data_IF_627571097518
#
_entry.id   IF_627571097518
#
_cell.length_a   1.000
_cell.length_b   1.000
_cell.length_c   1.000
_cell.angle_alpha   90.00
_cell.angle_beta   90.00
_cell.angle_gamma   90.00
#
_symmetry.space_group_name_H-M   'P 1'
#
loop_
_entity.id
_entity.type
_entity.pdbx_description
1 polymer ?
#
# COMPACT_ATOMS: atom_id res chain seq x y z
N UNK A 1 -4.06 -37.77 -29.04
CA UNK A 1 -3.21 -36.85 -28.92
C UNK A 1 -3.95 -35.75 -27.70
N UNK A 2 -3.22 -36.38 -26.38
CA UNK A 2 -3.85 -35.29 -25.69
C UNK A 2 -2.73 -34.46 -25.37
N UNK A 3 -3.51 -33.16 -25.58
CA UNK A 3 -2.21 -31.97 -25.64
C UNK A 3 -1.99 -31.85 -23.58
N UNK A 4 -1.09 -31.79 -23.82
CA UNK A 4 -0.11 -31.59 -22.15
C UNK A 4 0.72 -30.35 -22.03
N UNK A 5 -0.06 -29.21 -21.92
CA UNK A 5 -0.13 -28.08 -21.74
C UNK A 5 -0.86 -27.61 -20.79
N UNK A 6 -1.17 -27.82 -19.56
CA UNK A 6 -1.77 -27.40 -18.61
C UNK A 6 -0.43 -27.47 -17.88
N UNK A 7 0.88 -26.65 -17.94
CA UNK A 7 1.76 -26.72 -17.28
C UNK A 7 1.80 -25.31 -16.62
N UNK A 8 1.22 -25.15 -15.29
CA UNK A 8 1.97 -24.32 -14.08
C UNK A 8 1.19 -23.42 -13.96
N UNK A 9 0.46 -23.33 -13.02
CA UNK A 9 -0.32 -22.61 -11.77
C UNK A 9 -1.27 -22.74 -11.12
N UNK A 10 -1.31 -24.07 -10.75
CA UNK A 10 -2.55 -24.50 -9.31
C UNK A 10 -1.74 -24.77 -8.49
N UNK A 11 -0.56 -24.83 -7.80
CA UNK A 11 -0.20 -25.30 -6.15
C UNK A 11 -0.75 -24.39 -5.51
N UNK A 12 -0.57 -23.68 -4.81
CA UNK A 12 -1.27 -22.24 -3.69
C UNK A 12 -2.68 -22.91 -3.60
N UNK A 13 -3.48 -22.72 -4.47
CA UNK A 13 -5.20 -22.87 -4.38
C UNK A 13 -5.13 -24.28 -3.80
N UNK A 14 -4.81 -25.18 -4.43
CA UNK A 14 -5.19 -26.53 -4.17
C UNK A 14 -4.33 -26.94 -2.93
N UNK A 15 -3.02 -26.44 -2.39
CA UNK A 15 -1.98 -27.27 -1.59
C UNK A 15 -3.02 -26.00 0.06
N UNK A 16 -3.28 -25.03 0.10
CA UNK A 16 -3.59 -23.86 0.60
C UNK A 16 -4.94 -23.21 0.15
N UNK A 17 -6.19 -23.87 0.14
CA UNK A 17 -7.27 -23.31 -0.19
C UNK A 17 -7.62 -21.88 0.85
N UNK A 18 -7.03 -21.78 2.40
CA UNK A 18 -7.52 -20.72 2.79
C UNK A 18 -6.19 -19.10 2.35
N UNK A 19 -5.30 -20.03 1.96
CA UNK A 19 -4.19 -18.59 1.43
C UNK A 19 -5.16 -18.22 -0.36
N UNK A 20 -5.55 -18.69 -0.91
CA UNK A 20 -6.51 -18.67 -2.12
C UNK A 20 -7.69 -17.93 -1.74
N UNK A 21 -8.59 -18.45 -0.76
CA UNK A 21 -9.59 -17.35 -0.43
C UNK A 21 -10.05 -16.24 -0.31
N UNK A 22 -8.89 -15.81 -0.44
CA UNK A 22 -9.07 -14.23 -0.64
C UNK A 22 -9.19 -13.51 -1.88
N UNK A 23 -9.02 -14.44 -3.00
CA UNK A 23 -9.22 -13.85 -4.01
C UNK A 23 -11.23 -13.83 -4.63
N UNK A 24 -12.00 -14.33 -3.77
CA UNK A 24 -13.36 -13.99 -3.87
C UNK A 24 -14.23 -12.59 -3.91
N UNK A 25 -13.29 -11.52 -3.52
CA UNK A 25 -13.76 -10.41 -3.43
C UNK A 25 -13.88 -9.76 -5.07
N UNK A 26 -14.61 -9.09 -5.33
CA UNK A 26 -14.03 -8.96 -6.51
C UNK A 26 -14.18 -7.46 -7.15
N UNK A 27 -12.47 -7.87 -7.28
CA UNK A 27 -10.94 -6.97 -7.15
C UNK A 27 -10.80 -7.39 -8.79
N UNK A 28 -10.87 -6.35 -9.99
CA UNK A 28 -10.85 -6.37 -10.95
C UNK A 28 -9.01 -7.08 -11.47
N UNK A 29 -9.12 -7.66 -12.91
CA UNK A 29 -8.52 -8.68 -12.90
C UNK A 29 -6.98 -8.16 -12.68
N UNK A 30 -6.34 -7.58 -12.39
CA UNK A 30 -4.91 -6.18 -12.11
C UNK A 30 -4.88 -7.02 -11.08
N UNK A 31 -6.24 -6.89 -10.10
CA UNK A 31 -5.74 -6.31 -8.75
C UNK A 31 -5.12 -7.91 -7.88
N UNK A 32 -6.59 -8.53 -8.63
CA UNK A 32 -6.42 -9.81 -8.19
C UNK A 32 -5.01 -11.04 -8.70
N UNK A 33 -4.66 -10.59 -9.91
CA UNK A 33 -3.10 -10.95 -9.96
C UNK A 33 -1.86 -10.53 -9.51
N UNK A 34 -2.17 -8.73 -9.16
CA UNK A 34 -1.32 -8.73 -7.93
C UNK A 34 -1.45 -9.46 -6.99
N UNK A 35 -2.40 -9.47 -6.10
CA UNK A 35 -2.52 -10.38 -5.03
C UNK A 35 -1.92 -11.74 -4.94
N UNK A 36 -2.47 -12.34 -5.75
CA UNK A 36 -1.81 -13.88 -6.48
C UNK A 36 -0.47 -13.69 -6.07
N UNK A 37 0.80 -12.59 -6.69
CA UNK A 37 1.49 -12.90 -7.06
C UNK A 37 2.23 -12.35 -5.57
N UNK A 38 1.55 -11.50 -4.77
CA UNK A 38 1.96 -11.38 -3.13
C UNK A 38 1.89 -12.09 -2.26
N UNK A 39 0.78 -12.91 -2.49
CA UNK A 39 0.99 -14.42 -1.41
C UNK A 39 2.11 -15.66 -2.03
N UNK A 40 2.04 -15.66 -3.52
CA UNK A 40 3.05 -16.53 -3.98
C UNK A 40 4.39 -15.89 -3.22
N UNK A 41 4.58 -14.74 -3.69
CA UNK A 41 5.87 -14.57 -2.97
C UNK A 41 6.19 -14.89 -1.45
N UNK A 42 5.15 -14.72 -0.48
CA UNK A 42 4.98 -14.89 0.77
C UNK A 42 5.09 -16.63 1.11
N UNK A 43 4.24 -17.35 0.54
CA UNK A 43 4.70 -18.73 0.46
C UNK A 43 5.86 -19.15 0.32
N UNK A 44 6.61 -18.64 -0.73
CA UNK A 44 8.07 -19.07 -1.25
C UNK A 44 8.81 -18.71 0.45
N UNK A 45 8.71 -17.59 0.66
CA UNK A 45 9.62 -17.35 2.00
C UNK A 45 9.60 -17.99 3.34
N UNK A 46 8.20 -18.24 3.28
CA UNK A 46 7.45 -18.67 4.55
C UNK A 46 8.06 -20.12 4.63
N UNK A 47 8.23 -20.91 3.43
CA UNK A 47 8.85 -22.27 2.97
C UNK A 47 9.83 -22.79 4.00
N UNK A 48 11.09 -21.38 3.41
CA UNK A 48 12.52 -21.74 3.92
C UNK A 48 12.38 -21.51 5.90
N UNK A 49 11.25 -21.29 6.42
CA UNK A 49 10.96 -21.48 7.81
C UNK A 49 9.82 -22.33 8.60
N UNK A 50 10.53 -23.44 9.19
CA UNK A 50 9.30 -24.75 9.32
C UNK A 50 7.96 -23.84 10.20
N UNK A 51 7.45 -24.51 10.07
CA UNK A 51 5.80 -24.17 10.98
C UNK A 51 5.22 -22.99 10.80
N UNK A 52 6.09 -21.82 9.69
CA UNK A 52 5.42 -20.54 10.02
C UNK A 52 4.38 -20.67 9.33
N UNK A 53 4.55 -21.29 7.69
CA UNK A 53 2.91 -21.33 6.65
C UNK A 53 1.89 -21.69 7.42
N UNK A 54 2.05 -22.93 7.99
CA UNK A 54 1.26 -23.70 8.55
C UNK A 54 0.35 -22.93 9.70
N UNK A 55 0.91 -22.23 10.37
CA UNK A 55 0.59 -21.02 11.61
C UNK A 55 0.05 -20.25 10.71
N UNK A 56 0.10 -20.02 9.16
CA UNK A 56 -0.44 -18.77 8.78
C UNK A 56 -1.80 -19.48 8.03
N UNK A 57 -1.71 -20.22 8.05
CA UNK A 57 -2.84 -21.45 7.04
C UNK A 57 -4.30 -21.73 8.41
N UNK A 58 -3.78 -21.88 9.65
CA UNK A 58 -4.54 -21.61 10.61
C UNK A 58 -4.82 -20.51 10.87
N UNK A 59 -3.95 -19.83 11.06
CA UNK A 59 -5.09 -18.62 11.19
C UNK A 59 -6.22 -17.79 10.13
N UNK A 60 -5.66 -17.99 9.14
CA UNK A 60 -6.62 -17.69 8.14
C UNK A 60 -7.88 -19.14 7.93
N UNK A 61 -7.67 -20.04 8.24
CA UNK A 61 -8.63 -20.86 8.51
C UNK A 61 -9.84 -20.73 9.99
N UNK A 62 -9.08 -20.03 10.98
CA UNK A 62 -10.07 -19.82 12.09
C UNK A 62 -9.74 -18.32 12.67
N UNK A 63 -10.35 -17.41 12.03
CA UNK A 63 -10.36 -16.07 12.41
C UNK A 63 -10.48 -15.64 13.76
N UNK A 64 -11.52 -16.60 14.03
CA UNK A 64 -11.81 -16.13 15.72
C UNK A 64 -11.40 -16.64 16.64
N UNK A 65 -9.55 -17.75 16.27
CA UNK A 65 -9.07 -18.23 17.31
C UNK A 65 -7.83 -17.54 17.26
N UNK A 66 -6.98 -17.72 18.63
CA UNK A 66 -5.96 -16.88 19.08
C UNK A 66 -4.82 -17.55 18.31
N UNK A 67 -4.22 -16.85 17.45
CA UNK A 67 -3.08 -17.66 16.57
C UNK A 67 -1.89 -16.56 17.01
N UNK A 68 -0.62 -17.66 16.59
CA UNK A 68 0.48 -17.15 16.50
C UNK A 68 0.80 -16.17 15.44
N UNK A 69 2.38 -15.41 16.00
CA UNK A 69 2.42 -14.40 14.84
C UNK A 69 3.16 -14.99 13.67
N UNK A 70 2.85 -14.77 12.72
CA UNK A 70 3.36 -14.85 11.02
C UNK A 70 4.43 -14.16 10.93
N UNK A 71 5.44 -14.24 11.04
CA UNK A 71 6.91 -12.88 10.58
C UNK A 71 7.36 -13.14 9.50
N UNK A 72 7.97 -11.38 9.23
CA UNK A 72 9.04 -11.67 8.06
C UNK A 72 9.76 -11.17 8.40
N UNK A 73 11.50 -10.92 7.67
CA UNK A 73 12.29 -10.13 7.72
C UNK A 73 11.92 -9.06 7.24
N UNK A 74 12.47 -7.92 8.22
CA UNK A 74 12.29 -6.32 8.10
C UNK A 74 13.16 -5.50 7.04
N UNK A 75 12.74 -4.79 6.44
CA UNK A 75 13.49 -4.04 5.27
C UNK A 75 13.83 -2.48 6.25
N UNK A 76 14.93 -2.24 5.82
CA UNK A 76 15.76 -1.07 6.40
C UNK A 76 14.63 0.13 6.62
N UNK A 77 13.54 0.10 5.57
CA UNK A 77 12.66 1.54 5.24
C UNK A 77 11.41 0.88 5.70
N UNK A 78 11.64 -0.88 5.79
CA UNK A 78 9.79 -1.10 6.50
C UNK A 78 8.95 -1.83 5.30
N UNK A 79 9.33 -1.17 3.87
CA UNK A 79 8.50 -1.64 3.33
C UNK A 79 9.01 -3.23 2.26
N UNK A 80 8.35 -3.33 1.74
CA UNK A 80 8.48 -4.55 1.01
C UNK A 80 7.98 -4.29 -0.78
N UNK A 81 8.45 -4.72 -1.78
CA UNK A 81 8.07 -4.57 -3.37
C UNK A 81 7.20 -6.22 -3.85
N UNK A 82 6.02 -5.94 -4.25
CA UNK A 82 5.56 -7.20 -5.69
C UNK A 82 5.17 -6.46 -6.40
N UNK A 83 5.93 -7.31 -7.77
CA UNK A 83 5.93 -6.91 -9.12
C UNK A 83 5.66 -5.29 -8.88
N UNK A 84 6.49 -5.00 -8.92
CA UNK A 84 6.88 -3.28 -8.76
C UNK A 84 6.69 -2.05 -8.19
N UNK A 85 5.05 -2.81 -7.48
CA UNK A 85 4.60 -1.64 -5.96
C UNK A 85 5.12 -1.79 -4.90
N UNK A 86 5.53 -0.56 -4.31
CA UNK A 86 6.35 -0.74 -3.11
C UNK A 86 5.15 -0.68 -1.90
N UNK A 87 5.08 -1.39 -0.64
CA UNK A 87 4.27 -1.27 0.43
C UNK A 87 5.02 -1.87 1.37
N UNK A 88 3.54 -1.38 3.03
CA UNK A 88 4.09 -2.14 3.98
C UNK A 88 3.55 -3.09 4.43
N UNK A 89 4.19 -4.50 4.47
CA UNK A 89 3.90 -5.83 4.59
C UNK A 89 2.51 -6.27 5.09
N UNK A 90 2.76 -5.24 6.61
CA UNK A 90 1.61 -5.67 7.28
C UNK A 90 -0.14 -5.10 6.53
N UNK A 91 0.30 -4.23 5.59
CA UNK A 91 -0.68 -3.39 4.97
C UNK A 91 -1.55 -4.43 3.70
N UNK A 92 -0.39 -4.72 2.79
CA UNK A 92 -0.44 -5.29 2.05
C UNK A 92 -1.44 -6.99 1.87
N UNK A 93 -0.96 -7.55 3.18
CA UNK A 93 -1.14 -8.70 3.57
C UNK A 93 -2.83 -8.57 4.26
N UNK A 94 -2.86 -7.29 5.39
CA UNK A 94 -4.47 -7.67 5.45
C UNK A 94 -5.33 -7.11 4.30
N UNK A 95 -4.34 -6.37 3.38
CA UNK A 95 -5.75 -6.27 2.21
C UNK A 95 -6.14 -7.06 1.63
N UNK A 96 -4.92 -7.84 1.50
CA UNK A 96 -5.17 -9.32 0.66
C UNK A 96 -6.62 -9.99 1.43
N UNK A 97 -6.43 -10.15 2.41
CA UNK A 97 -7.26 -10.76 3.19
C UNK A 97 -8.59 -10.74 4.01
N UNK A 98 -8.71 -9.36 4.43
CA UNK A 98 -9.26 -8.81 5.07
C UNK A 98 -10.12 -7.70 4.91
N UNK A 99 -9.07 -6.63 4.36
CA UNK A 99 -9.60 -5.22 4.03
C UNK A 99 -8.95 -5.00 2.49
N UNK A 100 -9.84 -5.02 1.38
CA UNK A 100 -9.68 -5.15 -0.11
C UNK A 100 -9.69 -3.48 -0.20
N UNK A 101 -10.59 -2.60 0.34
CA UNK A 101 -10.30 -1.21 0.41
C UNK A 101 -9.51 -0.87 1.61
N UNK A 102 -8.49 -1.28 1.89
CA UNK A 102 -7.70 -0.87 2.95
C UNK A 102 -6.45 -0.02 2.04
N UNK A 103 -6.65 1.48 2.66
CA UNK A 103 -5.49 2.02 1.50
C UNK A 103 -4.25 2.66 2.61
N UNK A 104 -4.47 2.47 3.92
CA UNK A 104 -3.29 3.45 4.18
C UNK A 104 -2.84 2.41 5.91
N UNK A 105 -1.71 1.86 6.16
CA UNK A 105 -0.98 1.90 7.14
C UNK A 105 -1.72 2.73 8.81
N UNK A 106 -2.15 3.92 8.64
CA UNK A 106 -2.82 4.49 9.76
C UNK A 106 -4.19 3.81 10.21
N UNK A 107 -4.84 3.13 8.97
CA UNK A 107 -6.38 2.50 9.58
C UNK A 107 -6.13 1.29 10.40
N UNK A 108 -4.59 0.75 10.26
CA UNK A 108 -4.49 -0.48 11.05
C UNK A 108 -3.69 -0.40 12.59
N UNK A 109 -4.48 -0.77 13.68
CA UNK A 109 -3.34 -0.46 15.00
C UNK A 109 -3.18 -2.32 15.32
N UNK A 110 -2.01 -3.01 15.79
CA UNK A 110 -1.81 -4.00 16.37
C UNK A 110 -2.72 -4.63 17.56
N UNK A 111 -3.18 -5.62 18.03
CA UNK A 111 -3.85 -5.95 19.09
C UNK A 111 -2.64 -6.37 20.20
N UNK A 112 -2.89 -6.22 21.21
CA UNK A 112 -2.32 -7.00 22.39
C UNK A 112 -1.91 -8.57 22.45
N UNK A 113 -2.00 -8.92 21.92
CA UNK A 113 -1.41 -10.64 21.54
C UNK A 113 -0.80 -10.55 20.72
N UNK A 114 -0.23 -9.36 19.50
CA UNK A 114 1.00 -9.40 18.57
C UNK A 114 2.15 -9.03 19.44
N UNK A 115 3.24 -9.97 19.30
CA UNK A 115 4.43 -10.17 19.80
C UNK A 115 5.26 -9.31 19.13
N UNK A 116 5.14 -9.40 17.79
CA UNK A 116 5.85 -8.55 16.78
C UNK A 116 5.34 -7.81 16.14
N UNK A 117 4.62 -6.50 15.91
CA UNK A 117 4.07 -5.60 15.42
C UNK A 117 5.01 -4.75 14.48
N UNK A 118 4.42 -3.79 13.39
CA UNK A 118 4.98 -3.33 12.87
C UNK A 118 5.48 -1.89 13.13
N UNK A 119 4.81 -1.84 14.45
CA UNK A 119 5.77 -0.44 14.91
C UNK A 119 6.36 -1.29 16.15
N UNK A 120 7.21 -2.31 16.31
CA UNK A 120 7.94 -2.60 17.66
C UNK A 120 9.59 -2.47 17.13
N UNK A 121 9.86 -1.89 16.07
CA UNK A 121 11.47 -1.80 15.25
C UNK A 121 12.02 -3.36 15.29
N UNK A 122 11.43 -4.20 15.83
CA UNK A 122 12.07 -5.70 15.63
C UNK A 122 12.62 -5.88 14.50
N UNK A 123 13.65 -6.68 14.32
CA UNK A 123 14.22 -7.25 12.79
C UNK A 123 13.68 -7.91 12.09
N UNK A 124 12.17 -8.23 12.74
CA UNK A 124 10.66 -9.10 12.23
C UNK A 124 9.65 -8.11 12.31
N UNK A 125 9.03 -8.84 11.34
CA UNK A 125 7.49 -7.67 11.49
C UNK A 125 6.64 -9.04 11.16
N UNK A 126 5.11 -9.05 11.79
CA UNK A 126 4.27 -9.60 11.98
C UNK A 126 2.80 -9.04 10.37
N UNK A 127 3.04 -10.62 10.12
CA UNK A 127 1.74 -10.19 8.63
C UNK A 127 0.54 -10.75 9.37
N UNK A 128 0.27 -11.45 9.87
CA UNK A 128 -0.92 -12.57 10.55
C UNK A 128 -1.76 -11.23 10.59
N UNK A 129 -2.94 -11.30 9.36
CA UNK A 129 -4.11 -9.83 9.23
C UNK A 129 -5.03 -10.21 10.42
N UNK A 130 -4.59 -11.19 11.20
CA UNK A 130 -5.43 -11.16 12.61
C UNK A 130 -5.02 -10.63 13.97
N UNK A 131 -3.50 -10.15 13.40
CA UNK A 131 -2.58 -9.66 14.58
C UNK A 131 -2.89 -7.92 14.85
N UNK A 132 -3.95 -7.62 13.77
CA UNK A 132 -4.51 -6.35 13.40
C UNK A 132 -6.16 -5.64 13.10
N UNK A 133 -6.18 -4.17 13.94
CA UNK A 133 -7.71 -3.95 13.91
C UNK A 133 -7.16 -2.86 12.77
N UNK A 134 -9.00 -3.22 12.42
CA UNK A 134 -9.19 -1.72 11.90
C UNK A 134 -9.43 -0.92 12.48
N UNK A 135 -8.95 0.41 12.49
CA UNK A 135 -9.28 1.49 12.97
C UNK A 135 -9.86 2.76 11.94
N UNK A 136 -10.63 3.20 12.65
CA UNK A 136 -11.13 4.99 11.69
C UNK A 136 -10.06 5.91 11.50
N UNK A 137 -9.66 6.51 10.77
CA UNK A 137 -8.79 7.67 10.88
C UNK A 137 -9.46 8.74 11.45
N UNK A 138 -9.26 9.54 12.60
CA UNK A 138 -9.62 10.64 13.60
C UNK A 138 -10.21 11.60 12.51
N UNK A 139 -11.42 12.11 12.14
CA UNK A 139 -11.42 13.14 11.25
C UNK A 139 -11.15 14.41 11.52
N UNK A 140 -9.61 14.94 11.04
CA UNK A 140 -8.92 15.92 11.37
C UNK A 140 -10.53 17.43 11.70
N UNK A 141 -10.21 18.07 12.48
CA UNK A 141 -11.13 18.89 12.79
C UNK A 141 -10.64 20.24 11.80
N UNK A 142 -11.75 20.95 11.21
CA UNK A 142 -11.83 21.91 9.64
C UNK A 142 -10.45 22.73 10.01
N UNK A 143 -8.93 22.62 9.64
CA UNK A 143 -8.24 23.49 9.44
C UNK A 143 -9.01 24.98 8.72
N UNK A 144 -9.02 26.27 9.48
CA UNK A 144 -9.03 27.24 9.35
C UNK A 144 -7.75 28.15 8.91
N UNK A 145 -7.61 28.14 7.35
CA UNK A 145 -6.33 28.70 6.66
C UNK A 145 -6.75 30.42 7.03
N UNK A 146 -6.23 31.14 6.98
CA UNK A 146 -6.42 32.28 7.40
C UNK A 146 -6.06 33.22 5.86
N UNK A 147 -6.91 33.22 4.91
CA UNK A 147 -6.60 34.22 3.61
C UNK A 147 -6.06 35.55 3.87
N UNK A 148 -4.95 35.59 4.10
CA UNK A 148 -4.29 36.90 4.04
C UNK A 148 -2.76 37.05 2.91
N UNK A 149 -4.17 36.98 1.57
CA UNK A 149 -3.34 37.26 0.19
C UNK A 149 -2.11 39.06 0.64
N UNK A 150 -1.61 38.95 1.83
CA UNK A 150 -1.58 40.93 1.66
C UNK A 150 0.06 40.28 0.58
N UNK A 151 0.16 40.71 -0.50
CA UNK A 151 1.43 41.00 -1.60
C UNK A 151 1.69 42.63 -1.37
N UNK A 152 2.54 43.17 -0.52
CA UNK A 152 3.24 44.62 -0.36
C UNK A 152 2.55 45.07 -1.23
N UNK A 153 1.60 46.55 -1.66
CA UNK A 153 1.58 46.87 -2.71
C UNK A 153 2.76 47.87 -2.67
N UNK A 154 3.64 47.94 -4.09
CA UNK A 154 4.69 49.22 -3.71
C UNK A 154 3.83 50.04 -3.89
N UNK A 155 4.07 51.03 -3.06
CA UNK A 155 3.89 52.38 -3.18
C UNK A 155 4.35 53.37 -3.56
N UNK A 156 3.90 53.51 -4.98
CA UNK A 156 4.28 54.57 -6.37
C UNK A 156 4.56 56.11 -4.92
N UNK A 157 5.57 56.52 -4.95
CA UNK A 157 6.10 58.05 -4.93
C UNK A 157 7.48 57.92 -5.21
N UNK A 158 7.85 58.30 -6.41
CA UNK A 158 8.40 59.49 -6.84
C UNK A 158 8.72 59.97 -8.58
N UNK A 159 8.11 61.32 -9.22
CA UNK A 159 8.71 61.75 -10.16
C UNK A 159 9.91 62.09 -10.34
N UNK A 160 10.35 62.01 -11.03
CA UNK A 160 11.14 62.51 -12.46
C UNK A 160 12.02 61.40 -13.28
N UNK A 161 11.98 61.67 -14.53
CA UNK A 161 12.88 62.19 -15.77
C UNK A 161 13.89 60.87 -16.36
N UNK A 162 13.66 60.71 -17.59
CA UNK A 162 14.28 60.75 -18.73
C UNK A 162 14.91 58.96 -19.01
N UNK A 163 13.98 58.61 -19.73
CA UNK A 163 15.08 57.96 -20.72
C UNK A 163 13.79 56.91 -21.76
N UNK A 164 13.83 56.84 -22.61
CA UNK A 164 13.13 55.79 -23.98
C UNK A 164 13.96 54.91 -23.80
N UNK A 165 13.44 53.78 -24.03
CA UNK A 165 13.74 52.32 -24.82
C UNK A 165 13.16 51.47 -24.84
N UNK A 166 11.97 50.98 -26.05
CA UNK A 166 11.71 49.97 -26.46
C UNK A 166 11.97 49.22 -26.11
N UNK A 167 11.44 47.62 -25.77
CA UNK A 167 11.72 46.70 -26.07
C UNK A 167 10.79 46.26 -26.04
N UNK A 168 10.64 44.63 -27.05
CA UNK A 168 8.92 44.07 -27.34
C UNK A 168 9.21 43.10 -27.25
N UNK A 169 7.87 42.59 -26.60
CA UNK A 169 7.40 40.91 -26.62
C UNK A 169 7.98 40.26 -27.69
N UNK A 170 8.04 39.12 -27.47
CA UNK A 170 8.35 38.11 -28.27
C UNK A 170 7.26 36.95 -27.91
N UNK A 171 6.12 36.79 -28.55
CA UNK A 171 5.78 35.96 -29.52
C UNK A 171 4.55 34.73 -28.70
N UNK A 172 3.46 34.82 -28.55
CA UNK A 172 2.53 34.07 -28.76
C UNK A 172 2.12 33.62 -30.04
N UNK A 173 2.21 32.32 -31.17
CA UNK A 173 1.86 32.08 -31.94
C UNK A 173 1.03 31.23 -31.93
N UNK A 174 -0.05 31.53 -31.83
CA UNK A 174 -1.34 30.77 -32.80
C UNK A 174 -1.45 30.48 -34.16
N UNK A 175 -1.30 29.22 -34.90
CA UNK A 175 -2.06 28.35 -36.00
C UNK A 175 -2.63 28.02 -35.96
N UNK A 176 -4.02 28.50 -36.55
CA UNK A 176 -5.17 28.18 -36.99
C UNK A 176 -5.54 28.94 -38.35
N UNK A 177 -6.23 28.19 -38.96
CA UNK A 177 -7.03 28.52 -41.05
C UNK A 177 -5.37 28.23 -41.73
N UNK A 178 -5.74 27.35 -42.63
CA UNK A 178 -7.12 27.19 -43.95
C UNK A 178 -6.59 25.83 -44.69
#
# INVERSE_FOLDING_TARGET
>A
MLDINLHRDNSIEFIYPALAGSLGWKQGDEEGRWAHKAIETLVKKLKKRKGVLETLQYALTHPNEPSECVTIPRSLDGRIQVSHRKGFPHVIYCRVWRWPDLQSHHELRSIESCKVPFNSKEPEVCINPYHYARVDYPVLPPVLVPRYNEYPVPTTSDVNSSQASSFQDPNVTSNSNT
#
